data_IF_305355835535
#
_entry.id   IF_305355835535
#
_cell.length_a   1.000
_cell.length_b   1.000
_cell.length_c   1.000
_cell.angle_alpha   90.00
_cell.angle_beta   90.00
_cell.angle_gamma   90.00
#
_symmetry.space_group_name_H-M   'P 1'
#
loop_
_entity.id
_entity.type
_entity.pdbx_description
1 polymer ?
#
# COMPACT_ATOMS: atom_id res chain seq x y z
N UNK A 1 -43.58 15.46 -1.05
CA UNK A 1 -43.35 13.74 -0.60
C UNK A 1 -42.30 14.20 -0.39
N UNK A 2 -42.08 14.40 1.28
CA UNK A 2 -40.72 14.01 1.89
C UNK A 2 -39.91 12.60 2.00
N UNK A 3 -39.28 12.69 0.89
CA UNK A 3 -38.47 11.34 1.53
C UNK A 3 -37.73 11.01 2.72
N UNK A 4 -38.37 10.07 3.49
CA UNK A 4 -37.61 9.55 4.88
C UNK A 4 -37.01 8.72 4.57
N UNK A 5 -35.89 9.16 4.81
CA UNK A 5 -34.32 7.83 4.74
C UNK A 5 -34.28 7.18 5.92
N UNK A 6 -34.64 5.90 6.37
CA UNK A 6 -34.70 5.03 6.91
C UNK A 6 -32.98 4.34 7.99
N UNK A 7 -33.41 3.88 9.29
CA UNK A 7 -32.02 3.20 10.10
C UNK A 7 -31.35 2.28 8.63
N UNK A 8 -32.58 1.25 8.56
CA UNK A 8 -32.02 0.03 8.27
C UNK A 8 -31.59 0.62 6.31
N UNK A 9 -32.26 1.65 5.55
CA UNK A 9 -31.68 1.94 4.17
C UNK A 9 -30.25 2.42 4.75
N UNK A 10 -29.70 3.16 5.79
CA UNK A 10 -28.41 3.86 5.68
C UNK A 10 -27.27 2.40 6.43
N UNK A 11 -28.23 1.52 6.81
CA UNK A 11 -26.93 0.58 7.07
C UNK A 11 -26.51 0.05 6.12
N UNK A 12 -27.68 -0.48 5.18
CA UNK A 12 -27.45 -0.95 3.62
C UNK A 12 -26.67 0.17 3.13
N UNK A 13 -27.12 1.42 2.74
CA UNK A 13 -26.05 1.65 1.84
C UNK A 13 -24.73 1.73 2.35
N UNK A 14 -24.39 1.63 3.78
CA UNK A 14 -22.75 2.40 3.93
C UNK A 14 -22.46 0.59 3.62
N UNK A 15 -22.92 -0.59 4.27
CA UNK A 15 -22.53 -1.92 3.86
C UNK A 15 -22.36 -1.73 2.53
N UNK A 16 -22.77 -1.56 1.59
CA UNK A 16 -23.07 -1.34 -0.15
C UNK A 16 -21.59 -0.46 -0.39
N UNK A 17 -21.41 0.69 0.03
CA UNK A 17 -20.80 1.52 -0.25
C UNK A 17 -19.03 1.65 0.27
N UNK A 18 -19.11 1.07 1.63
CA UNK A 18 -18.26 1.03 2.41
C UNK A 18 -17.31 1.90 2.98
N UNK A 19 -17.98 3.53 2.48
CA UNK A 19 -16.90 4.65 2.96
C UNK A 19 -18.52 5.97 3.36
N UNK A 20 -17.62 6.42 4.02
CA UNK A 20 -19.02 7.69 4.18
C UNK A 20 -19.39 8.49 3.02
N UNK A 21 -18.56 9.08 2.72
CA UNK A 21 -18.44 9.83 1.16
C UNK A 21 -19.19 8.90 -0.10
N UNK A 22 -18.47 7.91 0.08
CA UNK A 22 -19.86 7.48 -1.22
C UNK A 22 -21.83 7.23 -0.73
N UNK A 23 -21.40 7.16 0.72
CA UNK A 23 -22.62 6.44 1.67
C UNK A 23 -23.47 8.16 1.01
N UNK A 24 -22.97 9.02 1.52
CA UNK A 24 -23.01 10.65 1.70
C UNK A 24 -23.90 10.76 -0.09
N UNK A 25 -22.77 11.02 -0.73
CA UNK A 25 -23.57 10.78 -2.57
C UNK A 25 -24.58 9.78 -2.72
N UNK A 26 -25.00 8.30 -2.54
CA UNK A 26 -25.41 7.72 -2.76
C UNK A 26 -26.98 8.25 -2.50
N UNK A 27 -26.98 8.59 -1.07
CA UNK A 27 -28.29 9.10 -0.74
C UNK A 27 -28.21 10.38 -0.75
N UNK A 28 -27.79 11.04 -1.48
CA UNK A 28 -27.85 12.37 -1.62
C UNK A 28 -27.76 13.66 -0.36
N UNK A 29 -27.11 12.97 0.18
CA UNK A 29 -27.07 13.67 1.90
C UNK A 29 -25.67 14.40 1.88
N UNK A 30 -25.86 15.42 3.18
CA UNK A 30 -23.95 15.97 3.09
C UNK A 30 -23.34 14.76 4.03
N UNK A 31 -22.04 15.42 3.82
CA UNK A 31 -21.09 14.47 4.68
C UNK A 31 -21.21 14.58 5.84
N UNK A 32 -21.57 15.66 6.53
CA UNK A 32 -21.63 15.64 7.99
C UNK A 32 -23.11 15.12 8.79
N UNK A 33 -23.67 15.01 7.53
CA UNK A 33 -25.04 14.32 7.83
C UNK A 33 -25.03 12.88 7.78
N UNK A 34 -23.99 12.30 6.62
CA UNK A 34 -23.83 10.93 7.04
C UNK A 34 -23.02 10.40 8.12
N UNK A 35 -22.54 11.40 9.04
CA UNK A 35 -21.22 11.22 9.68
C UNK A 35 -22.30 11.04 11.22
N UNK A 36 -23.19 12.05 11.08
CA UNK A 36 -24.19 12.04 12.20
C UNK A 36 -25.05 10.92 12.54
N UNK A 37 -25.77 10.33 11.34
CA UNK A 37 -26.55 9.49 11.21
C UNK A 37 -25.91 8.19 11.47
N UNK A 38 -24.53 7.86 10.82
CA UNK A 38 -23.80 6.59 10.67
C UNK A 38 -23.71 6.21 12.52
N UNK A 39 -23.14 7.40 12.75
CA UNK A 39 -22.75 7.80 14.34
C UNK A 39 -23.99 7.39 15.30
N UNK A 40 -25.27 8.05 15.14
CA UNK A 40 -26.16 8.02 15.92
C UNK A 40 -26.97 6.91 15.85
N UNK A 41 -26.72 5.77 14.66
CA UNK A 41 -27.27 4.39 14.70
C UNK A 41 -26.56 3.37 14.93
N UNK A 42 -25.05 3.77 15.49
CA UNK A 42 -24.00 3.13 15.79
C UNK A 42 -23.28 2.23 15.24
N UNK A 43 -23.08 2.46 13.30
CA UNK A 43 -22.90 1.68 12.65
C UNK A 43 -21.17 1.87 12.72
N UNK A 44 -20.56 0.35 12.96
CA UNK A 44 -18.86 0.08 12.91
C UNK A 44 -18.46 0.38 11.51
N UNK A 45 -17.87 1.64 11.09
CA UNK A 45 -17.12 2.58 10.21
C UNK A 45 -15.91 2.05 10.12
N UNK A 46 -15.21 1.36 8.34
CA UNK A 46 -14.65 0.98 7.77
C UNK A 46 -13.41 1.96 8.56
N UNK A 47 -11.74 1.58 8.97
CA UNK A 47 -10.71 2.35 9.15
C UNK A 47 -10.26 2.96 8.24
N UNK A 48 -11.05 4.26 7.76
CA UNK A 48 -10.79 5.42 6.41
C UNK A 48 -9.47 5.58 7.17
N UNK A 49 -8.54 5.81 6.13
CA UNK A 49 -6.95 6.23 6.50
C UNK A 49 -5.58 5.14 5.45
N UNK A 50 -4.61 5.21 6.22
CA UNK A 50 -3.63 4.73 5.72
C UNK A 50 -3.48 3.31 5.45
N UNK A 51 -3.82 2.36 4.93
CA UNK A 51 -3.52 0.95 4.82
C UNK A 51 -2.11 0.40 4.31
N UNK A 52 -1.38 0.30 5.46
CA UNK A 52 -0.13 -0.04 4.70
C UNK A 52 -0.18 -0.97 3.57
N UNK A 53 0.33 -0.64 2.62
CA UNK A 53 0.76 -1.49 1.66
C UNK A 53 1.12 -3.14 1.75
N UNK A 54 0.64 -4.27 1.47
CA UNK A 54 1.63 -5.13 1.18
C UNK A 54 2.58 -5.19 0.12
N UNK A 55 3.87 -5.80 0.18
CA UNK A 55 4.91 -5.12 -0.62
C UNK A 55 5.10 -6.98 -1.25
N UNK A 56 5.20 -7.05 -2.39
CA UNK A 56 5.83 -8.32 -3.05
C UNK A 56 7.30 -9.03 -2.57
N UNK A 57 7.40 -8.13 -1.62
CA UNK A 57 9.09 -8.53 -0.91
C UNK A 57 9.09 -8.02 0.43
N UNK A 58 10.21 -9.04 1.26
CA UNK A 58 10.01 -8.42 2.45
C UNK A 58 11.14 -7.43 2.68
N UNK A 59 11.35 -7.03 3.99
CA UNK A 59 12.57 -5.55 4.21
C UNK A 59 13.78 -6.65 4.32
N UNK A 60 13.89 -8.09 4.91
CA UNK A 60 15.01 -8.84 4.81
C UNK A 60 15.02 -9.72 3.37
N UNK A 61 14.59 -10.03 2.37
CA UNK A 61 14.57 -10.16 1.28
C UNK A 61 15.11 -8.60 0.53
N UNK A 62 14.66 -7.50 0.70
CA UNK A 62 15.42 -6.04 -0.29
C UNK A 62 16.81 -6.23 0.58
N UNK A 63 17.39 -6.07 1.90
CA UNK A 63 18.55 -6.33 2.39
C UNK A 63 19.52 -7.55 1.94
N UNK A 64 19.20 -8.60 1.56
CA UNK A 64 20.11 -9.71 1.34
C UNK A 64 19.99 -9.80 -0.31
N UNK A 65 19.53 -9.49 -1.19
CA UNK A 65 19.29 -8.81 -2.67
C UNK A 65 20.14 -7.87 -3.15
N UNK A 66 20.12 -6.81 -2.17
CA UNK A 66 21.29 -5.48 -2.37
C UNK A 66 22.51 -5.96 -1.29
N UNK A 67 22.74 -6.92 -0.80
CA UNK A 67 24.29 -7.22 -0.05
C UNK A 67 24.69 -7.75 -1.36
N UNK A 68 23.94 -9.39 -1.56
CA UNK A 68 24.05 -9.89 -2.77
C UNK A 68 25.17 -9.42 -3.92
N UNK A 69 24.47 -8.24 -4.53
CA UNK A 69 24.71 -7.95 -5.25
C UNK A 69 26.29 -6.66 -5.22
N UNK A 70 26.22 -6.72 -3.55
CA UNK A 70 27.56 -6.30 -2.83
C UNK A 70 27.24 -4.43 -3.32
N UNK A 71 26.39 -3.86 -3.28
CA UNK A 71 26.24 -2.65 -3.05
C UNK A 71 25.93 -2.12 -1.84
N UNK A 72 26.30 -0.76 -1.58
CA UNK A 72 26.18 0.06 -0.48
C UNK A 72 24.53 0.79 -0.49
N UNK A 73 23.85 1.13 0.34
CA UNK A 73 22.89 1.97 0.48
C UNK A 73 22.80 2.68 -0.85
N UNK A 74 23.99 3.39 -0.59
CA UNK A 74 24.05 4.70 -1.51
C UNK A 74 23.74 4.70 -3.21
N UNK A 75 24.78 3.34 -3.66
CA UNK A 75 24.95 2.94 -4.88
C UNK A 75 23.35 2.69 -4.92
N UNK A 76 22.69 1.88 -4.48
CA UNK A 76 21.55 1.48 -4.38
C UNK A 76 20.26 2.69 -4.93
N UNK A 77 20.29 3.46 -3.93
CA UNK A 77 19.61 4.83 -3.82
C UNK A 77 19.98 5.57 -5.12
N UNK A 78 20.94 5.74 -5.51
CA UNK A 78 21.51 6.51 -7.13
C UNK A 78 20.97 6.14 -8.64
N UNK A 79 20.51 4.71 -8.12
CA UNK A 79 20.46 3.71 -9.49
C UNK A 79 18.36 3.92 -9.38
N UNK A 80 17.90 3.60 -7.70
CA UNK A 80 16.71 3.42 -7.45
C UNK A 80 15.29 4.76 -7.28
N UNK A 81 17.15 5.94 -7.32
CA UNK A 81 15.65 7.25 -6.66
C UNK A 81 15.22 7.27 -5.50
N UNK A 82 15.52 6.39 -4.74
CA UNK A 82 14.99 6.19 -3.27
C UNK A 82 15.89 7.13 -2.47
N UNK A 83 14.81 7.77 -1.59
CA UNK A 83 15.69 8.56 -0.58
C UNK A 83 16.58 7.20 0.64
N UNK A 84 17.61 7.21 0.89
CA UNK A 84 18.45 6.71 1.73
C UNK A 84 17.80 6.65 3.26
N UNK A 85 17.07 7.54 3.21
CA UNK A 85 17.05 7.24 4.77
C UNK A 85 15.52 6.39 4.96
N UNK A 86 14.76 6.36 3.77
CA UNK A 86 13.78 5.52 3.43
C UNK A 86 14.44 3.81 3.58
N UNK A 87 14.94 3.76 2.47
CA UNK A 87 15.63 2.50 2.31
C UNK A 87 16.18 1.94 3.27
N UNK A 88 16.85 2.66 4.29
CA UNK A 88 17.56 2.19 5.54
C UNK A 88 16.55 1.70 6.55
N UNK A 89 15.61 2.75 7.30
CA UNK A 89 14.58 2.17 7.89
C UNK A 89 13.22 1.05 7.30
N UNK A 90 13.16 0.94 6.17
CA UNK A 90 12.75 0.05 5.78
C UNK A 90 13.56 -1.77 5.78
N UNK A 91 14.66 -1.52 5.28
CA UNK A 91 15.52 -3.07 5.70
C UNK A 91 16.01 -3.30 6.97
N UNK A 92 15.77 -2.03 7.93
CA UNK A 92 15.70 -2.52 9.53
C UNK A 92 14.12 -2.19 9.75
N UNK A 93 13.37 -2.53 8.76
CA UNK A 93 12.28 -3.30 9.79
C UNK A 93 11.40 -2.00 10.55
N UNK A 94 11.92 -1.10 10.38
CA UNK A 94 11.60 0.24 11.66
C UNK A 94 10.30 0.95 10.51
N UNK A 95 10.24 1.06 9.60
CA UNK A 95 9.44 1.69 8.74
C UNK A 95 8.47 1.00 7.39
N UNK A 96 7.27 0.92 7.35
CA UNK A 96 6.82 0.86 6.11
C UNK A 96 7.15 1.70 4.69
N UNK A 97 7.48 1.07 3.78
CA UNK A 97 7.30 1.74 2.60
C UNK A 97 6.04 2.41 1.49
N UNK A 98 5.79 2.98 0.91
CA UNK A 98 4.67 3.86 0.06
C UNK A 98 5.05 2.69 -0.83
N UNK A 99 3.84 2.28 -1.54
CA UNK A 99 3.56 1.59 -2.80
C UNK A 99 4.88 1.96 -3.78
N UNK A 100 4.67 3.27 -4.22
CA UNK A 100 5.60 4.30 -4.78
C UNK A 100 6.75 3.59 -5.33
N UNK A 101 7.09 3.96 -3.75
CA UNK A 101 8.84 3.50 -3.33
C UNK A 101 8.96 2.25 -3.28
N UNK A 102 8.28 1.67 -3.33
CA UNK A 102 8.67 -0.08 -3.41
C UNK A 102 8.30 -0.76 -5.42
N UNK A 103 7.54 0.06 -5.38
CA UNK A 103 7.65 -0.03 -7.45
C UNK A 103 8.84 0.06 -7.80
N UNK A 104 9.21 1.20 -7.22
CA UNK A 104 10.84 1.88 -7.40
C UNK A 104 12.06 0.78 -7.17
N UNK A 105 11.84 0.32 -5.73
CA UNK A 105 13.13 -0.89 -5.26
C UNK A 105 13.10 -1.94 -6.21
N UNK A 106 11.45 -2.33 -6.63
CA UNK A 106 11.36 -3.51 -7.18
C UNK A 106 12.16 -3.22 -8.90
N UNK A 107 11.56 -2.48 -9.43
CA UNK A 107 12.24 -1.74 -10.97
C UNK A 107 13.50 -2.00 -10.88
N UNK A 108 14.16 -1.11 -10.17
CA UNK A 108 15.56 -1.05 -9.80
C UNK A 108 16.22 -2.76 -9.78
N UNK A 109 16.14 -3.44 -8.56
CA UNK A 109 16.32 -5.11 -8.68
C UNK A 109 15.67 -6.09 -9.76
N UNK A 110 14.73 -5.64 -10.16
CA UNK A 110 14.39 -6.23 -12.06
C UNK A 110 15.38 -6.07 -13.00
N UNK A 111 16.22 -4.65 -13.25
CA UNK A 111 16.96 -4.50 -14.15
C UNK A 111 18.31 -4.79 -13.59
N UNK A 112 18.66 -5.58 -12.63
CA UNK A 112 19.85 -6.30 -11.84
C UNK A 112 19.57 -7.71 -11.95
N UNK A 113 18.68 -8.03 -12.23
CA UNK A 113 18.38 -10.00 -12.48
C UNK A 113 17.94 -10.34 -11.30
N UNK A 114 17.70 -9.21 -10.53
CA UNK A 114 16.78 -10.15 -9.29
C UNK A 114 15.14 -10.24 -9.75
N UNK A 115 14.32 -11.47 -8.67
CA UNK A 115 13.43 -11.41 -8.76
C UNK A 115 12.81 -12.38 -7.30
N UNK A 116 12.08 -11.32 -6.52
CA UNK A 116 11.87 -11.71 -5.00
C UNK A 116 10.73 -12.86 -5.57
N UNK A 117 10.97 -13.90 -4.66
CA UNK A 117 9.56 -14.66 -4.58
C UNK A 117 8.97 -14.59 -3.53
N UNK A 118 7.77 -15.43 -3.37
CA UNK A 118 6.57 -15.37 -2.24
C UNK A 118 7.27 -15.83 -1.10
N UNK A 119 7.98 -16.83 -1.06
CA UNK A 119 8.58 -17.79 -0.01
C UNK A 119 9.78 -16.85 0.97
N UNK A 120 9.77 -15.87 0.40
CA UNK A 120 11.32 -14.79 0.97
C UNK A 120 12.31 -15.13 0.39
N UNK A 121 12.95 -16.28 -0.93
CA UNK A 121 13.47 -15.81 -1.63
C UNK A 121 13.87 -15.17 -2.40
N UNK A 122 14.43 -14.96 -3.40
CA UNK A 122 14.52 -14.09 -4.02
C UNK A 122 16.01 -14.83 -5.76
N UNK A 123 15.97 -14.80 -6.37
CA UNK A 123 16.40 -15.73 -7.83
C UNK A 123 17.29 -14.56 -8.91
N UNK A 124 18.16 -14.47 -8.81
CA UNK A 124 19.33 -13.68 -9.65
C UNK A 124 19.51 -14.84 -11.33
N UNK A 125 18.11 -14.15 -12.41
CA UNK A 125 18.73 -14.70 -13.57
C UNK A 125 20.14 -13.64 -14.12
N UNK A 126 21.18 -14.19 -14.54
CA UNK A 126 22.01 -13.36 -15.46
C UNK A 126 21.50 -14.04 -16.94
N UNK A 127 21.00 -12.48 -17.47
CA UNK A 127 20.88 -12.46 -18.54
C UNK A 127 22.66 -12.37 -19.02
N UNK A 128 22.99 -13.31 -19.80
CA UNK A 128 24.22 -13.67 -20.32
C UNK A 128 24.11 -12.50 -21.68
N UNK A 129 25.06 -11.71 -22.07
CA UNK A 129 25.23 -11.41 -23.45
C UNK A 129 25.12 -12.55 -24.52
N UNK A 130 24.09 -12.79 -25.49
CA UNK A 130 24.17 -13.64 -26.80
C UNK A 130 25.72 -13.06 -27.54
N UNK A 131 26.30 -13.92 -27.64
CA UNK A 131 27.53 -13.16 -28.20
C UNK A 131 26.80 -13.07 -30.00
#
# INVERSE_FOLDING_TARGET
MTNYITDEEIIKAYQEEGTLHKLASRLGISYPTAVSWTTDIGIKLNRQGYNSPSHDFTNLQCRHAREFLKMTRDDFCSLSKVSKTALREFELGKANIRRETANKILAAFEVMGIRFNADGTFSHGQSTPRD
#
